data_IF_123948877418
#
_entry.id   IF_123948877418
#
_cell.length_a   1.000
_cell.length_b   1.000
_cell.length_c   1.000
_cell.angle_alpha   90.00
_cell.angle_beta   90.00
_cell.angle_gamma   90.00
#
_symmetry.space_group_name_H-M   'P 1'
#
loop_
_entity.id
_entity.type
_entity.pdbx_description
1 polymer ?
2 non-polymer ?
3 non-polymer ?
4 non-polymer ?
5 water ?
#
# COMPACT_ATOMS: atom_id res chain seq x y z
N UNK A 20 8.94 -21.03 -31.11
CA UNK A 20 8.10 -20.07 -30.33
C UNK A 20 8.87 -19.46 -29.15
N UNK A 21 8.68 -18.14 -28.96
CA UNK A 21 9.15 -17.42 -27.80
C UNK A 21 8.02 -16.48 -27.34
N UNK A 22 7.65 -16.49 -26.07
CA UNK A 22 6.51 -15.67 -25.65
C UNK A 22 6.88 -14.20 -25.71
N UNK A 23 5.87 -13.40 -25.93
CA UNK A 23 6.05 -11.98 -26.10
C UNK A 23 5.19 -11.19 -25.15
N UNK A 24 5.72 -10.07 -24.73
CA UNK A 24 4.95 -9.09 -23.96
C UNK A 24 5.08 -7.75 -24.67
N UNK A 25 4.00 -6.97 -24.68
CA UNK A 25 4.02 -5.63 -25.21
C UNK A 25 3.70 -4.65 -24.07
N UNK A 26 4.54 -3.63 -23.97
CA UNK A 26 4.33 -2.51 -23.07
C UNK A 26 3.85 -1.36 -23.93
N UNK A 27 2.67 -0.82 -23.65
CA UNK A 27 2.07 0.27 -24.40
C UNK A 27 2.13 1.56 -23.60
N UNK A 28 3.15 2.36 -23.86
CA UNK A 28 3.39 3.57 -23.08
C UNK A 28 2.31 4.60 -23.27
N UNK A 29 1.49 4.45 -24.32
CA UNK A 29 0.40 5.41 -24.56
C UNK A 29 -0.90 5.07 -23.84
N UNK A 30 -0.97 3.90 -23.20
CA UNK A 30 -2.19 3.50 -22.51
C UNK A 30 -1.96 3.63 -21.01
N UNK A 31 -2.22 4.82 -20.50
CA UNK A 31 -1.95 5.16 -19.09
C UNK A 31 -3.04 4.63 -18.18
N UNK A 32 -2.61 4.08 -17.06
CA UNK A 32 -3.48 3.53 -16.03
C UNK A 32 -3.29 4.44 -14.81
N UNK A 33 -3.15 3.88 -13.61
CA UNK A 33 -3.15 4.71 -12.44
C UNK A 33 -1.81 5.38 -12.17
N UNK A 34 -1.85 6.58 -11.62
CA UNK A 34 -0.65 7.27 -11.12
C UNK A 34 -0.26 6.66 -9.77
N UNK A 35 0.99 6.27 -9.64
CA UNK A 35 1.49 5.67 -8.42
C UNK A 35 1.69 6.72 -7.32
N UNK A 36 1.15 6.42 -6.15
CA UNK A 36 1.35 7.25 -4.97
C UNK A 36 2.52 6.78 -4.12
N UNK A 37 2.72 5.46 -3.99
CA UNK A 37 3.89 4.97 -3.31
C UNK A 37 3.67 3.68 -2.57
N UNK A 38 4.65 3.34 -1.75
CA UNK A 38 4.76 2.07 -1.04
C UNK A 38 5.25 2.33 0.36
N UNK A 39 4.87 1.49 1.31
CA UNK A 39 5.46 1.65 2.63
C UNK A 39 4.95 0.63 3.60
N UNK A 40 4.84 1.04 4.85
CA UNK A 40 4.45 0.14 5.92
C UNK A 40 4.08 0.91 7.17
N UNK A 41 3.78 0.11 8.20
CA UNK A 41 3.27 0.62 9.48
C UNK A 41 4.37 0.81 10.52
N UNK A 42 4.25 1.88 11.29
CA UNK A 42 4.96 2.04 12.57
C UNK A 42 3.93 2.05 13.66
N UNK A 43 4.17 1.36 14.76
CA UNK A 43 3.21 1.35 15.88
C UNK A 43 4.02 1.32 17.19
N UNK A 44 4.42 2.51 17.67
CA UNK A 44 5.35 2.58 18.81
C UNK A 44 4.66 2.40 20.16
N UNK A 45 3.37 2.08 20.17
CA UNK A 45 2.69 1.70 21.40
C UNK A 45 2.66 0.16 21.48
N UNK A 46 2.25 -0.53 20.42
CA UNK A 46 2.16 -1.99 20.45
C UNK A 46 3.52 -2.66 20.41
N UNK A 47 4.44 -2.07 19.66
CA UNK A 47 5.79 -2.59 19.50
C UNK A 47 6.79 -1.44 19.64
N UNK A 48 8.08 -1.71 19.51
CA UNK A 48 9.07 -0.65 19.63
C UNK A 48 9.05 0.24 18.40
N UNK A 49 9.26 1.52 18.60
CA UNK A 49 9.41 2.48 17.51
C UNK A 49 10.56 2.08 16.61
N UNK A 50 10.51 2.54 15.37
CA UNK A 50 11.71 2.50 14.55
C UNK A 50 12.80 3.32 15.20
N UNK A 51 14.02 2.82 15.12
CA UNK A 51 15.20 3.53 15.59
C UNK A 51 15.62 4.57 14.53
N UNK A 52 16.54 5.49 14.88
CA UNK A 52 17.00 6.46 13.87
C UNK A 52 17.55 5.77 12.62
N UNK A 53 18.35 4.71 12.77
CA UNK A 53 18.92 4.00 11.62
C UNK A 53 17.84 3.34 10.79
N UNK A 54 16.88 2.71 11.46
CA UNK A 54 15.79 2.02 10.77
C UNK A 54 14.89 2.98 9.98
N UNK A 55 14.70 4.20 10.49
CA UNK A 55 13.92 5.19 9.76
C UNK A 55 14.59 5.48 8.41
N UNK A 56 15.91 5.64 8.43
CA UNK A 56 16.66 5.90 7.20
C UNK A 56 16.57 4.68 6.24
N UNK A 57 16.73 3.49 6.79
CA UNK A 57 16.64 2.29 5.94
C UNK A 57 15.26 2.18 5.31
N UNK A 58 14.21 2.57 6.03
CA UNK A 58 12.86 2.44 5.49
C UNK A 58 12.56 3.48 4.42
N UNK A 59 12.86 4.76 4.71
CA UNK A 59 12.34 5.86 3.90
C UNK A 59 13.37 6.53 2.99
N UNK A 60 14.65 6.23 3.17
CA UNK A 60 15.63 6.57 2.15
C UNK A 60 15.52 5.66 0.95
N UNK A 61 16.08 6.11 -0.17
CA UNK A 61 16.12 5.30 -1.37
C UNK A 61 17.53 5.10 -1.88
N UNK A 62 18.51 5.17 -0.98
CA UNK A 62 19.88 4.85 -1.31
C UNK A 62 20.14 3.36 -1.28
N UNK A 63 21.38 3.02 -1.53
CA UNK A 63 21.87 1.67 -1.41
C UNK A 63 21.51 1.12 -0.05
N UNK A 64 20.93 -0.07 0.00
CA UNK A 64 20.58 -0.69 1.26
C UNK A 64 19.36 -0.12 1.97
N UNK A 65 18.56 0.64 1.24
CA UNK A 65 17.37 1.30 1.79
C UNK A 65 16.15 0.87 0.95
N UNK A 66 14.99 0.83 1.58
CA UNK A 66 13.78 0.29 0.98
C UNK A 66 13.10 1.21 0.00
N UNK A 67 13.31 2.52 0.09
CA UNK A 67 12.65 3.41 -0.81
C UNK A 67 11.19 3.61 -0.53
N UNK A 68 10.75 3.38 0.70
CA UNK A 68 9.37 3.62 1.03
C UNK A 68 9.09 5.13 0.99
N UNK A 69 7.85 5.45 0.62
CA UNK A 69 7.37 6.82 0.53
C UNK A 69 6.04 7.04 1.20
N UNK A 70 5.55 6.02 1.91
CA UNK A 70 4.31 6.14 2.69
C UNK A 70 4.56 5.50 4.06
N UNK A 71 4.28 6.27 5.12
CA UNK A 71 4.25 5.76 6.47
C UNK A 71 2.80 5.71 6.92
N UNK A 72 2.37 4.57 7.44
CA UNK A 72 1.10 4.48 8.14
C UNK A 72 1.36 4.44 9.63
N UNK A 73 0.51 5.19 10.35
CA UNK A 73 0.52 5.27 11.80
C UNK A 73 -0.90 5.05 12.32
N UNK A 74 -1.00 4.82 13.62
CA UNK A 74 -2.30 4.71 14.28
C UNK A 74 -2.64 5.97 15.03
N UNK A 75 -3.94 6.19 15.15
CA UNK A 75 -4.53 7.26 15.94
C UNK A 75 -4.92 6.66 17.27
N UNK A 76 -4.14 6.91 18.33
CA UNK A 76 -4.49 6.27 19.59
C UNK A 76 -5.77 6.85 20.17
N UNK A 77 -6.55 5.97 20.80
CA UNK A 77 -7.75 6.42 21.52
C UNK A 77 -7.40 7.27 22.73
N UNK A 78 -6.17 7.12 23.26
CA UNK A 78 -5.67 7.92 24.38
C UNK A 78 -4.70 8.96 23.86
N UNK A 79 -5.11 10.22 23.90
CA UNK A 79 -4.27 11.31 23.41
C UNK A 79 -2.92 11.44 24.08
N UNK A 80 -2.76 10.88 25.27
CA UNK A 80 -1.45 10.90 25.92
C UNK A 80 -0.40 10.07 25.20
N UNK A 81 -0.86 9.21 24.29
CA UNK A 81 0.07 8.41 23.47
C UNK A 81 0.48 9.08 22.16
N UNK A 82 -0.20 10.16 21.75
CA UNK A 82 0.04 10.73 20.44
C UNK A 82 1.49 11.16 20.24
N UNK A 83 2.11 11.69 21.28
CA UNK A 83 3.51 12.14 21.19
C UNK A 83 4.45 11.06 20.73
N UNK A 84 4.10 9.81 20.97
CA UNK A 84 4.99 8.69 20.63
C UNK A 84 5.18 8.53 19.12
N UNK A 85 4.27 9.12 18.33
CA UNK A 85 4.32 8.98 16.88
C UNK A 85 5.26 9.95 16.20
N UNK A 86 5.63 11.03 16.89
CA UNK A 86 6.12 12.20 16.21
C UNK A 86 7.49 12.03 15.58
N UNK A 87 8.45 11.47 16.29
CA UNK A 87 9.82 11.40 15.74
C UNK A 87 9.86 10.59 14.45
N UNK A 88 9.22 9.44 14.43
CA UNK A 88 9.28 8.63 13.21
C UNK A 88 8.50 9.28 12.07
N UNK A 89 7.34 9.86 12.37
CA UNK A 89 6.56 10.53 11.33
C UNK A 89 7.32 11.70 10.74
N UNK A 90 7.94 12.52 11.60
CA UNK A 90 8.69 13.66 11.11
C UNK A 90 9.87 13.20 10.27
N UNK A 91 10.57 12.15 10.69
CA UNK A 91 11.74 11.71 9.92
C UNK A 91 11.30 11.19 8.55
N UNK A 92 10.19 10.45 8.51
CA UNK A 92 9.65 9.97 7.24
C UNK A 92 9.40 11.12 6.29
N UNK A 93 8.79 12.18 6.82
CA UNK A 93 8.52 13.38 6.02
C UNK A 93 9.81 14.04 5.58
N UNK A 94 10.81 14.14 6.45
CA UNK A 94 12.11 14.71 6.05
C UNK A 94 12.69 13.95 4.87
N UNK A 95 12.45 12.65 4.84
CA UNK A 95 12.99 11.77 3.79
C UNK A 95 12.06 11.67 2.59
N UNK A 96 11.01 12.44 2.55
CA UNK A 96 10.17 12.58 1.37
C UNK A 96 8.88 11.80 1.41
N UNK A 97 8.56 11.13 2.49
CA UNK A 97 7.37 10.31 2.59
C UNK A 97 6.15 11.12 2.96
N UNK A 98 5.00 10.54 2.72
CA UNK A 98 3.73 11.05 3.23
C UNK A 98 3.25 10.13 4.35
N UNK A 99 2.39 10.64 5.22
CA UNK A 99 1.95 9.93 6.39
C UNK A 99 0.43 9.85 6.43
N UNK A 100 -0.10 8.65 6.61
CA UNK A 100 -1.52 8.50 6.81
C UNK A 100 -1.77 7.82 8.15
N UNK A 101 -2.90 8.16 8.77
CA UNK A 101 -3.20 7.65 10.11
C UNK A 101 -4.53 6.94 10.17
N UNK A 102 -4.59 5.82 10.87
CA UNK A 102 -5.84 5.06 11.04
C UNK A 102 -6.12 4.82 12.51
N UNK A 103 -7.38 5.03 12.94
CA UNK A 103 -7.82 4.72 14.28
C UNK A 103 -8.32 3.29 14.38
N UNK A 104 -8.08 2.67 15.53
CA UNK A 104 -8.66 1.36 15.88
C UNK A 104 -9.90 1.48 16.77
N UNK A 105 -9.88 2.41 17.72
CA UNK A 105 -11.06 2.69 18.54
C UNK A 105 -11.19 4.17 18.79
N UNK A 106 -12.43 4.67 18.88
CA UNK A 106 -12.63 5.98 19.49
C UNK A 106 -12.27 5.93 20.97
N UNK A 107 -12.08 7.11 21.59
CA UNK A 107 -12.01 7.16 23.05
C UNK A 107 -13.19 6.46 23.69
N UNK A 108 -12.95 5.84 24.83
CA UNK A 108 -13.92 4.97 25.46
C UNK A 108 -15.21 5.68 25.80
N UNK A 109 -15.14 6.97 26.10
CA UNK A 109 -16.37 7.70 26.40
C UNK A 109 -17.32 7.92 25.21
N UNK A 110 -16.87 7.54 24.02
CA UNK A 110 -17.70 7.63 22.82
C UNK A 110 -18.26 6.31 22.36
N UNK A 111 -17.82 5.23 22.98
CA UNK A 111 -18.11 3.85 22.57
C UNK A 111 -19.25 3.29 23.40
N UNK A 112 -19.97 2.34 22.84
CA UNK A 112 -20.89 1.54 23.62
C UNK A 112 -20.78 0.11 23.19
N UNK A 113 -21.35 -0.79 23.97
CA UNK A 113 -21.29 -2.19 23.62
C UNK A 113 -22.62 -2.63 23.03
N UNK A 114 -22.55 -3.72 22.29
CA UNK A 114 -23.71 -4.32 21.67
C UNK A 114 -23.38 -5.76 21.36
N UNK A 115 -24.42 -6.53 21.09
CA UNK A 115 -24.26 -7.92 20.69
C UNK A 115 -24.30 -8.04 19.17
N UNK A 116 -23.27 -8.67 18.61
CA UNK A 116 -23.13 -8.78 17.16
C UNK A 116 -23.07 -10.24 16.81
N UNK A 117 -24.05 -10.69 16.03
CA UNK A 117 -24.16 -12.10 15.62
C UNK A 117 -23.97 -13.03 16.81
N UNK A 118 -24.68 -12.69 17.88
CA UNK A 118 -24.70 -13.49 19.11
C UNK A 118 -23.50 -13.35 20.02
N UNK A 119 -22.51 -12.56 19.63
CA UNK A 119 -21.30 -12.35 20.44
C UNK A 119 -21.49 -11.06 21.22
N UNK A 120 -21.52 -11.15 22.55
CA UNK A 120 -21.77 -9.95 23.35
C UNK A 120 -20.52 -9.08 23.52
N UNK A 121 -20.74 -7.89 24.07
CA UNK A 121 -19.68 -7.01 24.53
C UNK A 121 -18.82 -6.50 23.40
N UNK A 122 -19.40 -6.40 22.20
CA UNK A 122 -18.70 -5.84 21.05
C UNK A 122 -18.82 -4.33 21.06
N UNK A 123 -17.87 -3.65 20.45
CA UNK A 123 -17.83 -2.19 20.52
C UNK A 123 -18.28 -1.54 19.24
N UNK A 124 -19.01 -0.45 19.36
CA UNK A 124 -19.29 0.44 18.23
C UNK A 124 -19.26 1.89 18.72
N UNK A 125 -19.15 2.83 17.78
CA UNK A 125 -19.27 4.24 18.08
C UNK A 125 -20.74 4.54 18.40
N UNK A 126 -21.02 5.16 19.54
CA UNK A 126 -22.40 5.55 19.86
C UNK A 126 -22.95 6.45 18.78
N UNK A 127 -24.21 6.23 18.41
CA UNK A 127 -24.80 7.01 17.34
C UNK A 127 -24.87 8.50 17.64
N UNK A 128 -24.93 8.86 18.92
CA UNK A 128 -24.94 10.25 19.36
C UNK A 128 -23.55 10.87 19.50
N UNK A 129 -22.51 10.13 19.11
CA UNK A 129 -21.13 10.60 19.29
C UNK A 129 -20.38 10.75 17.95
N UNK A 130 -21.10 10.77 16.84
CA UNK A 130 -20.42 10.92 15.54
C UNK A 130 -19.72 12.24 15.43
N UNK A 131 -20.36 13.31 15.91
CA UNK A 131 -19.72 14.63 15.93
C UNK A 131 -18.50 14.69 16.86
N UNK A 132 -18.63 14.07 18.02
CA UNK A 132 -17.53 14.04 18.98
C UNK A 132 -16.37 13.28 18.38
N UNK A 133 -16.66 12.26 17.56
CA UNK A 133 -15.59 11.48 16.94
C UNK A 133 -14.85 12.29 15.88
N UNK A 134 -15.58 13.07 15.10
CA UNK A 134 -14.96 14.03 14.19
C UNK A 134 -13.99 14.89 14.98
N UNK A 135 -14.42 15.42 16.13
CA UNK A 135 -13.54 16.28 16.91
C UNK A 135 -12.28 15.57 17.36
N UNK A 136 -12.41 14.33 17.80
CA UNK A 136 -11.24 13.52 18.16
C UNK A 136 -10.27 13.42 17.00
N UNK A 137 -10.77 13.05 15.82
CA UNK A 137 -9.89 12.93 14.64
C UNK A 137 -9.25 14.27 14.32
N UNK A 138 -10.04 15.36 14.36
CA UNK A 138 -9.47 16.67 14.09
C UNK A 138 -8.45 17.09 15.15
N UNK A 139 -8.65 16.68 16.40
CA UNK A 139 -7.69 16.97 17.43
C UNK A 139 -6.37 16.25 17.13
N UNK A 140 -6.43 15.03 16.64
CA UNK A 140 -5.21 14.32 16.25
C UNK A 140 -4.52 15.02 15.09
N UNK A 141 -5.28 15.39 14.07
CA UNK A 141 -4.72 16.09 12.92
C UNK A 141 -4.01 17.36 13.39
N UNK A 142 -4.65 18.11 14.27
CA UNK A 142 -4.12 19.37 14.76
C UNK A 142 -2.87 19.14 15.62
N UNK A 143 -2.90 18.14 16.48
CA UNK A 143 -1.73 17.82 17.29
C UNK A 143 -0.54 17.47 16.42
N UNK A 144 -0.78 16.64 15.42
CA UNK A 144 0.33 16.26 14.57
C UNK A 144 0.84 17.49 13.79
N UNK A 145 -0.06 18.33 13.29
CA UNK A 145 0.36 19.52 12.54
C UNK A 145 1.21 20.43 13.41
N UNK A 146 0.80 20.58 14.67
CA UNK A 146 1.51 21.43 15.63
C UNK A 146 2.92 20.91 15.94
N UNK A 147 3.12 19.62 15.72
CA UNK A 147 4.39 18.96 15.98
C UNK A 147 5.12 18.56 14.68
N UNK A 148 4.83 19.27 13.59
CA UNK A 148 5.58 19.16 12.33
C UNK A 148 5.19 18.06 11.37
N UNK A 149 4.02 17.47 11.60
CA UNK A 149 3.55 16.34 10.78
C UNK A 149 2.21 16.73 10.14
N UNK A 150 2.26 17.14 8.88
CA UNK A 150 1.05 17.46 8.11
C UNK A 150 0.54 16.15 7.51
N UNK A 151 -0.46 15.52 8.15
CA UNK A 151 -0.97 14.24 7.67
C UNK A 151 -1.52 14.33 6.28
N UNK A 152 -1.18 13.35 5.46
CA UNK A 152 -1.74 13.25 4.12
C UNK A 152 -3.22 12.88 4.19
N UNK A 153 -3.59 12.00 5.13
CA UNK A 153 -4.95 11.51 5.23
C UNK A 153 -5.17 10.88 6.58
N UNK A 154 -6.43 10.79 6.97
CA UNK A 154 -6.84 10.10 8.18
C UNK A 154 -8.05 9.25 7.85
N UNK A 155 -8.08 8.05 8.43
CA UNK A 155 -9.13 7.07 8.18
C UNK A 155 -10.23 7.10 9.23
N UNK A 156 -11.43 6.73 8.81
CA UNK A 156 -12.56 6.63 9.70
C UNK A 156 -12.39 5.50 10.70
N UNK A 157 -11.86 4.36 10.24
CA UNK A 157 -11.78 3.16 11.04
C UNK A 157 -10.90 2.14 10.34
N UNK A 158 -9.97 1.57 11.11
CA UNK A 158 -9.25 0.38 10.65
C UNK A 158 -10.18 -0.82 10.68
N UNK A 159 -10.35 -1.56 9.57
CA UNK A 159 -11.10 -2.82 9.57
C UNK A 159 -12.39 -2.77 10.35
N UNK A 160 -13.33 -1.91 9.93
CA UNK A 160 -14.64 -1.84 10.56
C UNK A 160 -15.45 -3.12 10.50
N UNK A 161 -15.07 -4.00 9.56
CA UNK A 161 -15.74 -5.28 9.28
C UNK A 161 -14.92 -6.46 9.79
N UNK A 162 -13.93 -6.22 10.64
CA UNK A 162 -13.21 -7.32 11.32
C UNK A 162 -12.80 -6.85 12.70
N UNK A 163 -13.78 -6.38 13.46
CA UNK A 163 -13.50 -5.59 14.66
C UNK A 163 -13.78 -6.36 15.95
N UNK A 164 -13.53 -7.67 15.90
CA UNK A 164 -13.60 -8.50 17.10
C UNK A 164 -12.81 -7.91 18.25
N UNK A 165 -11.67 -7.30 17.94
CA UNK A 165 -10.80 -6.73 18.96
C UNK A 165 -10.75 -5.21 18.96
N UNK A 166 -11.67 -4.57 18.24
CA UNK A 166 -11.73 -3.11 18.22
C UNK A 166 -13.15 -2.63 17.93
N UNK A 167 -13.36 -1.62 17.10
CA UNK A 167 -14.67 -0.98 16.95
C UNK A 167 -15.28 -1.35 15.59
N UNK A 168 -16.46 -1.97 15.63
CA UNK A 168 -17.23 -2.32 14.45
C UNK A 168 -18.03 -1.17 13.88
N UNK A 169 -18.07 -1.11 12.55
CA UNK A 169 -19.00 -0.27 11.83
C UNK A 169 -19.67 -1.07 10.76
N UNK A 170 -21.00 -1.06 10.72
CA UNK A 170 -21.73 -1.64 9.60
C UNK A 170 -21.57 -0.76 8.37
N UNK A 171 -21.90 -1.29 7.19
CA UNK A 171 -21.87 -0.43 5.98
C UNK A 171 -22.72 0.83 6.15
N UNK A 172 -23.89 0.67 6.78
CA UNK A 172 -24.81 1.78 7.00
C UNK A 172 -24.24 2.86 7.94
N UNK A 173 -23.61 2.41 9.01
CA UNK A 173 -22.98 3.32 9.97
C UNK A 173 -21.83 4.09 9.31
N UNK A 174 -20.99 3.37 8.56
CA UNK A 174 -19.91 3.99 7.81
C UNK A 174 -20.45 5.01 6.80
N UNK A 175 -21.55 4.67 6.12
CA UNK A 175 -22.14 5.61 5.16
C UNK A 175 -22.63 6.87 5.88
N UNK A 176 -23.34 6.69 6.99
CA UNK A 176 -23.83 7.87 7.71
C UNK A 176 -22.67 8.80 8.06
N UNK A 177 -21.59 8.20 8.58
CA UNK A 177 -20.44 9.00 8.93
C UNK A 177 -19.86 9.74 7.73
N UNK A 178 -19.64 9.01 6.64
CA UNK A 178 -19.08 9.61 5.45
C UNK A 178 -19.95 10.71 4.85
N UNK A 179 -21.27 10.48 4.87
CA UNK A 179 -22.23 11.41 4.29
C UNK A 179 -22.38 12.69 5.14
N UNK A 180 -22.59 12.50 6.44
CA UNK A 180 -23.07 13.58 7.30
C UNK A 180 -22.00 14.21 8.17
N UNK A 181 -20.87 13.54 8.36
CA UNK A 181 -19.85 14.00 9.30
C UNK A 181 -18.47 14.20 8.70
N UNK A 182 -18.06 13.35 7.73
CA UNK A 182 -16.67 13.36 7.32
C UNK A 182 -16.25 14.63 6.58
N UNK A 183 -17.19 15.42 6.06
CA UNK A 183 -16.83 16.70 5.44
C UNK A 183 -16.24 17.70 6.41
N UNK A 184 -16.43 17.46 7.72
CA UNK A 184 -15.94 18.30 8.81
C UNK A 184 -14.48 17.96 9.19
N UNK A 185 -13.91 16.87 8.65
CA UNK A 185 -12.56 16.47 8.99
C UNK A 185 -11.55 17.33 8.22
N UNK A 186 -10.56 17.88 8.94
CA UNK A 186 -9.59 18.82 8.41
C UNK A 186 -8.39 18.14 7.79
N UNK A 187 -8.68 17.18 6.93
CA UNK A 187 -7.65 16.35 6.32
C UNK A 187 -8.32 15.59 5.21
N UNK A 188 -7.52 15.00 4.30
CA UNK A 188 -8.09 13.97 3.42
C UNK A 188 -8.70 12.86 4.25
N UNK A 189 -9.84 12.33 3.79
CA UNK A 189 -10.51 11.25 4.49
C UNK A 189 -10.34 9.94 3.72
N UNK A 190 -9.91 8.93 4.47
CA UNK A 190 -9.75 7.59 3.96
C UNK A 190 -10.83 6.69 4.53
N UNK A 191 -11.39 5.84 3.68
CA UNK A 191 -12.40 4.84 4.13
C UNK A 191 -12.55 3.76 3.07
N UNK A 192 -13.09 2.62 3.42
CA UNK A 192 -13.43 2.14 4.75
C UNK A 192 -12.42 1.17 5.38
N UNK A 193 -11.33 0.87 4.69
CA UNK A 193 -10.32 -0.05 5.17
C UNK A 193 -10.90 -1.41 5.57
N UNK A 194 -11.73 -1.98 4.70
CA UNK A 194 -12.19 -3.36 4.91
C UNK A 194 -11.01 -4.32 5.01
N UNK A 195 -11.10 -5.31 5.90
CA UNK A 195 -9.98 -6.23 6.08
C UNK A 195 -9.62 -7.02 4.83
N UNK A 196 -10.59 -7.19 3.92
CA UNK A 196 -10.43 -8.05 2.76
C UNK A 196 -10.91 -7.33 1.49
N UNK A 197 -11.03 -6.02 1.51
CA UNK A 197 -11.53 -5.28 0.33
C UNK A 197 -12.94 -5.76 -0.02
N UNK A 198 -13.78 -5.91 1.02
CA UNK A 198 -15.15 -6.33 0.81
C UNK A 198 -15.95 -5.16 0.29
N UNK A 199 -16.56 -5.31 -0.87
CA UNK A 199 -17.18 -4.17 -1.54
C UNK A 199 -18.45 -3.72 -0.83
N UNK A 200 -19.05 -4.58 -0.01
CA UNK A 200 -20.24 -4.14 0.72
C UNK A 200 -19.95 -2.98 1.68
N UNK A 201 -18.70 -2.82 2.11
CA UNK A 201 -18.32 -1.73 2.98
C UNK A 201 -18.14 -0.40 2.28
N UNK A 202 -17.73 -0.44 1.03
CA UNK A 202 -17.45 0.73 0.23
C UNK A 202 -18.54 1.13 -0.79
N UNK A 203 -19.34 0.16 -1.26
CA UNK A 203 -20.34 0.49 -2.26
C UNK A 203 -21.25 1.63 -1.83
N UNK A 204 -21.72 1.62 -0.57
CA UNK A 204 -22.65 2.70 -0.21
C UNK A 204 -22.03 4.09 -0.30
N UNK A 205 -20.73 4.19 0.03
CA UNK A 205 -20.03 5.47 -0.07
C UNK A 205 -19.96 5.92 -1.52
N UNK A 206 -19.55 5.00 -2.41
CA UNK A 206 -19.43 5.34 -3.81
C UNK A 206 -20.77 5.68 -4.46
N UNK A 207 -21.84 5.10 -3.96
CA UNK A 207 -23.16 5.31 -4.52
C UNK A 207 -23.92 6.49 -3.92
N UNK A 208 -23.32 7.18 -2.95
CA UNK A 208 -23.91 8.38 -2.37
C UNK A 208 -23.09 9.62 -2.74
N UNK A 209 -23.65 10.56 -3.54
CA UNK A 209 -22.76 11.61 -4.01
C UNK A 209 -22.10 12.44 -2.89
N UNK A 210 -22.81 12.69 -1.80
CA UNK A 210 -22.22 13.48 -0.72
C UNK A 210 -21.14 12.72 0.05
N UNK A 211 -21.39 11.44 0.33
CA UNK A 211 -20.39 10.64 0.97
C UNK A 211 -19.14 10.52 0.08
N UNK A 212 -19.36 10.32 -1.22
CA UNK A 212 -18.27 10.21 -2.14
C UNK A 212 -17.51 11.54 -2.20
N UNK A 213 -18.21 12.68 -2.19
CA UNK A 213 -17.55 13.98 -2.19
C UNK A 213 -16.67 14.13 -0.97
N UNK A 214 -17.10 13.57 0.17
CA UNK A 214 -16.33 13.67 1.41
C UNK A 214 -15.19 12.65 1.51
N UNK A 215 -15.20 11.64 0.67
CA UNK A 215 -14.11 10.70 0.55
C UNK A 215 -12.96 11.31 -0.24
N UNK A 216 -11.73 11.02 0.17
CA UNK A 216 -10.55 11.34 -0.65
C UNK A 216 -9.77 10.12 -1.09
N UNK A 217 -9.70 9.10 -0.23
CA UNK A 217 -8.94 7.89 -0.53
C UNK A 217 -9.80 6.70 -0.16
N UNK A 218 -10.01 5.81 -1.14
CA UNK A 218 -10.61 4.51 -0.85
C UNK A 218 -9.46 3.63 -0.39
N UNK A 219 -9.50 3.27 0.89
CA UNK A 219 -8.51 2.41 1.48
C UNK A 219 -9.05 1.00 1.65
N UNK A 220 -8.19 0.00 1.47
CA UNK A 220 -8.57 -1.43 1.56
C UNK A 220 -7.41 -2.22 2.10
N UNK A 221 -7.68 -3.26 2.87
CA UNK A 221 -6.68 -4.26 3.23
C UNK A 221 -6.89 -5.50 2.36
N UNK A 222 -5.89 -6.36 2.35
CA UNK A 222 -5.83 -7.47 1.39
C UNK A 222 -5.76 -8.85 2.02
N UNK A 223 -6.20 -8.98 3.28
CA UNK A 223 -6.11 -10.26 3.97
C UNK A 223 -7.13 -11.23 3.39
N UNK A 224 -6.64 -12.26 2.70
CA UNK A 224 -7.48 -13.24 2.02
C UNK A 224 -8.15 -12.73 0.77
N UNK A 225 -7.73 -11.58 0.25
CA UNK A 225 -8.31 -11.08 -1.00
C UNK A 225 -7.74 -11.81 -2.19
N UNK A 226 -8.61 -12.48 -2.93
CA UNK A 226 -8.23 -13.21 -4.11
C UNK A 226 -8.13 -12.28 -5.29
N UNK A 227 -7.44 -12.72 -6.34
CA UNK A 227 -7.26 -11.90 -7.53
C UNK A 227 -8.55 -11.51 -8.18
N UNK A 228 -9.53 -12.42 -8.19
CA UNK A 228 -10.82 -12.09 -8.81
C UNK A 228 -11.57 -11.00 -8.03
N UNK A 229 -11.17 -10.74 -6.78
CA UNK A 229 -11.78 -9.68 -5.97
C UNK A 229 -10.99 -8.41 -5.93
N UNK A 230 -9.96 -8.32 -6.76
CA UNK A 230 -9.15 -7.09 -6.82
C UNK A 230 -9.69 -6.01 -7.75
N UNK A 231 -10.32 -6.34 -8.90
CA UNK A 231 -10.98 -5.32 -9.68
C UNK A 231 -12.15 -4.70 -8.89
N UNK A 232 -12.52 -3.48 -9.23
CA UNK A 232 -13.66 -2.84 -8.56
C UNK A 232 -14.35 -1.94 -9.55
N UNK A 233 -15.23 -2.51 -10.38
CA UNK A 233 -15.91 -1.72 -11.41
C UNK A 233 -16.58 -0.46 -10.90
N UNK A 234 -17.24 -0.52 -9.74
CA UNK A 234 -17.91 0.68 -9.25
C UNK A 234 -16.93 1.83 -8.98
N UNK A 235 -15.76 1.49 -8.46
CA UNK A 235 -14.76 2.51 -8.24
C UNK A 235 -14.22 3.07 -9.55
N UNK A 236 -14.03 2.20 -10.54
CA UNK A 236 -13.62 2.67 -11.86
C UNK A 236 -14.64 3.66 -12.44
N UNK A 237 -15.93 3.39 -12.19
CA UNK A 237 -17.01 4.23 -12.65
C UNK A 237 -17.11 5.57 -11.92
N UNK A 238 -17.03 5.51 -10.59
CA UNK A 238 -17.41 6.66 -9.80
C UNK A 238 -16.25 7.37 -9.09
N UNK A 239 -15.04 6.79 -9.12
CA UNK A 239 -13.93 7.27 -8.30
C UNK A 239 -13.04 8.37 -8.83
N UNK A 240 -13.50 9.13 -9.84
CA UNK A 240 -12.67 10.20 -10.35
C UNK A 240 -12.27 11.15 -9.23
N UNK A 241 -11.00 11.50 -9.21
CA UNK A 241 -10.46 12.39 -8.19
C UNK A 241 -10.22 11.78 -6.83
N UNK A 242 -10.45 10.46 -6.70
CA UNK A 242 -10.20 9.71 -5.48
C UNK A 242 -9.01 8.83 -5.67
N UNK A 243 -8.21 8.65 -4.63
CA UNK A 243 -7.07 7.72 -4.69
C UNK A 243 -7.53 6.35 -4.19
N UNK A 244 -6.78 5.33 -4.59
CA UNK A 244 -7.07 3.94 -4.25
C UNK A 244 -5.81 3.35 -3.61
N UNK A 245 -5.89 3.04 -2.33
CA UNK A 245 -4.73 2.58 -1.57
C UNK A 245 -4.99 1.26 -0.88
N UNK A 246 -4.02 0.35 -0.98
CA UNK A 246 -4.01 -0.89 -0.22
C UNK A 246 -3.19 -0.62 1.02
N UNK A 247 -3.88 -0.36 2.14
CA UNK A 247 -3.25 0.24 3.30
C UNK A 247 -2.75 -0.70 4.36
N UNK A 248 -2.96 -2.01 4.19
CA UNK A 248 -2.39 -2.96 5.15
C UNK A 248 -2.49 -4.38 4.61
N UNK A 249 -1.37 -5.10 4.60
CA UNK A 249 -1.36 -6.53 4.48
C UNK A 249 -0.01 -7.04 4.95
N UNK A 250 0.04 -8.33 5.28
CA UNK A 250 1.25 -9.12 5.22
C UNK A 250 0.86 -10.37 4.43
N UNK A 251 1.77 -10.89 3.63
CA UNK A 251 1.52 -12.09 2.85
C UNK A 251 2.84 -12.88 2.79
N UNK A 252 2.73 -14.21 2.66
CA UNK A 252 1.51 -15.01 2.71
C UNK A 252 1.11 -15.43 4.13
N UNK A 253 1.90 -15.00 5.12
CA UNK A 253 1.63 -15.31 6.52
C UNK A 253 2.44 -14.34 7.38
N UNK A 254 2.20 -14.44 8.69
CA UNK A 254 2.99 -13.70 9.68
C UNK A 254 3.79 -14.71 10.53
N UNK A 255 4.24 -15.81 9.93
CA UNK A 255 5.02 -16.77 10.70
C UNK A 255 6.28 -16.12 11.26
N UNK A 256 6.63 -16.51 12.48
CA UNK A 256 7.85 -15.99 13.08
C UNK A 256 9.05 -16.36 12.23
N UNK A 257 9.95 -15.39 12.07
CA UNK A 257 11.23 -15.59 11.39
C UNK A 257 11.06 -16.15 9.98
N UNK A 258 10.02 -15.69 9.29
CA UNK A 258 9.70 -16.16 7.95
C UNK A 258 10.20 -15.23 6.83
N UNK A 259 10.70 -14.05 7.16
CA UNK A 259 10.88 -13.01 6.14
C UNK A 259 11.92 -13.32 5.07
N UNK A 260 12.84 -14.24 5.35
CA UNK A 260 13.83 -14.64 4.37
C UNK A 260 13.47 -15.95 3.67
N UNK A 261 12.32 -16.56 3.97
CA UNK A 261 11.99 -17.83 3.31
C UNK A 261 11.85 -17.67 1.81
N UNK A 262 12.45 -18.60 1.07
CA UNK A 262 12.44 -18.61 -0.38
C UNK A 262 12.12 -20.04 -0.85
N UNK A 263 11.20 -20.19 -1.81
CA UNK A 263 10.59 -19.15 -2.65
C UNK A 263 9.33 -18.50 -2.07
N UNK A 264 9.00 -18.73 -0.80
CA UNK A 264 7.80 -18.14 -0.22
C UNK A 264 7.72 -16.63 -0.47
N UNK A 265 8.85 -15.94 -0.36
CA UNK A 265 8.82 -14.49 -0.48
C UNK A 265 8.31 -13.98 -1.82
N UNK A 266 8.38 -14.82 -2.86
CA UNK A 266 7.83 -14.40 -4.15
C UNK A 266 6.36 -14.08 -4.08
N UNK A 267 5.65 -14.64 -3.09
CA UNK A 267 4.24 -14.27 -2.91
C UNK A 267 4.04 -12.79 -2.64
N UNK A 268 5.03 -12.15 -2.04
CA UNK A 268 4.94 -10.70 -1.78
C UNK A 268 4.95 -9.96 -3.12
N UNK A 269 5.94 -10.28 -3.97
CA UNK A 269 6.00 -9.65 -5.27
C UNK A 269 4.71 -9.89 -6.04
N UNK A 270 4.24 -11.15 -6.02
CA UNK A 270 3.05 -11.48 -6.79
C UNK A 270 1.84 -10.71 -6.27
N UNK A 271 1.74 -10.56 -4.95
CA UNK A 271 0.62 -9.81 -4.39
C UNK A 271 0.65 -8.35 -4.80
N UNK A 272 1.86 -7.77 -4.88
CA UNK A 272 2.02 -6.38 -5.30
C UNK A 272 1.70 -6.22 -6.79
N UNK A 273 2.23 -7.14 -7.62
CA UNK A 273 1.84 -7.19 -9.02
C UNK A 273 0.33 -7.20 -9.16
N UNK A 274 -0.32 -8.08 -8.39
CA UNK A 274 -1.76 -8.21 -8.49
C UNK A 274 -2.44 -6.92 -8.04
N UNK A 275 -1.99 -6.33 -6.95
CA UNK A 275 -2.59 -5.07 -6.49
C UNK A 275 -2.52 -4.01 -7.60
N UNK A 276 -1.33 -3.88 -8.19
CA UNK A 276 -1.10 -2.85 -9.20
C UNK A 276 -1.87 -3.09 -10.50
N UNK A 277 -1.84 -4.32 -10.99
CA UNK A 277 -2.37 -4.62 -12.30
C UNK A 277 -3.83 -5.05 -12.24
N UNK A 278 -4.18 -5.93 -11.31
CA UNK A 278 -5.54 -6.44 -11.20
C UNK A 278 -6.41 -5.48 -10.42
N UNK A 279 -5.82 -4.76 -9.48
CA UNK A 279 -6.57 -3.85 -8.64
C UNK A 279 -6.46 -2.38 -8.98
N UNK A 280 -5.51 -2.03 -9.84
CA UNK A 280 -5.24 -0.62 -10.17
C UNK A 280 -4.86 0.22 -8.94
N UNK A 281 -4.29 -0.44 -7.92
CA UNK A 281 -3.98 0.29 -6.71
C UNK A 281 -2.85 1.29 -6.91
N UNK A 282 -2.96 2.44 -6.26
CA UNK A 282 -1.94 3.48 -6.32
C UNK A 282 -0.92 3.40 -5.20
N UNK A 283 -1.24 2.68 -4.14
CA UNK A 283 -0.37 2.54 -2.98
C UNK A 283 -0.48 1.14 -2.45
N UNK A 284 0.63 0.63 -1.92
CA UNK A 284 0.65 -0.69 -1.29
C UNK A 284 1.49 -0.55 -0.03
N UNK A 285 0.83 -0.80 1.10
CA UNK A 285 1.39 -0.54 2.44
C UNK A 285 1.34 -1.83 3.26
N UNK A 286 2.51 -2.29 3.67
CA UNK A 286 2.65 -3.42 4.56
C UNK A 286 2.16 -3.08 5.95
N UNK A 287 2.00 -4.13 6.78
CA UNK A 287 1.87 -3.99 8.24
C UNK A 287 3.24 -3.57 8.81
N UNK A 288 3.62 -4.03 10.01
CA UNK A 288 4.83 -3.53 10.64
C UNK A 288 6.03 -3.55 9.71
N UNK A 289 6.69 -2.41 9.58
CA UNK A 289 7.90 -2.34 8.78
C UNK A 289 8.99 -3.26 9.30
N UNK A 290 9.24 -3.18 10.60
CA UNK A 290 10.30 -3.97 11.25
C UNK A 290 9.64 -5.09 12.03
N UNK A 291 9.86 -6.32 11.57
CA UNK A 291 9.27 -7.49 12.21
C UNK A 291 9.87 -8.72 11.57
N UNK A 292 9.81 -9.86 12.25
CA UNK A 292 10.53 -11.02 11.75
C UNK A 292 9.89 -11.64 10.50
N UNK A 293 8.68 -11.19 10.16
CA UNK A 293 7.96 -11.54 8.94
C UNK A 293 7.76 -10.32 8.02
N UNK A 294 8.47 -9.24 8.32
CA UNK A 294 8.28 -7.99 7.57
C UNK A 294 9.41 -7.66 6.63
N UNK A 295 9.31 -6.48 5.99
CA UNK A 295 10.30 -6.11 5.01
C UNK A 295 11.68 -5.78 5.62
N UNK A 296 11.69 -5.34 6.88
CA UNK A 296 12.90 -5.09 7.60
C UNK A 296 12.97 -6.05 8.76
N UNK A 297 14.09 -6.77 8.88
CA UNK A 297 14.28 -7.71 9.99
C UNK A 297 14.61 -6.97 11.27
N UNK A 298 14.56 -7.68 12.38
CA UNK A 298 14.83 -7.05 13.69
C UNK A 298 16.26 -6.54 13.78
N UNK A 299 17.16 -7.09 12.97
CA UNK A 299 18.55 -6.61 12.94
C UNK A 299 18.74 -5.39 12.08
N UNK A 300 17.63 -4.84 11.54
CA UNK A 300 17.65 -3.59 10.80
C UNK A 300 17.95 -3.71 9.33
N UNK A 301 18.18 -4.93 8.85
CA UNK A 301 18.53 -5.17 7.46
C UNK A 301 17.30 -5.61 6.68
N UNK A 302 17.40 -5.56 5.37
CA UNK A 302 16.25 -5.88 4.52
C UNK A 302 16.09 -7.39 4.35
N UNK A 303 14.86 -7.88 4.52
CA UNK A 303 14.55 -9.30 4.33
C UNK A 303 14.28 -9.63 2.87
N UNK A 304 14.20 -10.93 2.52
CA UNK A 304 13.72 -11.26 1.19
C UNK A 304 12.36 -10.64 0.85
N UNK A 305 11.44 -10.65 1.82
CA UNK A 305 10.16 -10.02 1.58
C UNK A 305 10.32 -8.52 1.33
N UNK A 306 11.26 -7.88 2.02
CA UNK A 306 11.59 -6.49 1.76
C UNK A 306 12.18 -6.24 0.40
N UNK A 307 13.06 -7.13 -0.07
CA UNK A 307 13.57 -6.98 -1.43
C UNK A 307 12.46 -7.14 -2.47
N UNK A 308 11.47 -7.98 -2.21
CA UNK A 308 10.32 -8.08 -3.10
C UNK A 308 9.63 -6.76 -3.19
N UNK A 309 9.40 -6.09 -2.06
CA UNK A 309 8.81 -4.76 -2.08
C UNK A 309 9.69 -3.76 -2.84
N UNK A 310 11.00 -3.82 -2.55
CA UNK A 310 11.97 -2.89 -3.14
C UNK A 310 12.04 -2.93 -4.66
N UNK A 311 11.77 -4.12 -5.25
CA UNK A 311 11.72 -4.23 -6.69
C UNK A 311 10.73 -3.26 -7.29
N UNK A 312 9.69 -2.92 -6.53
CA UNK A 312 8.74 -1.89 -6.91
C UNK A 312 9.15 -0.54 -6.29
N UNK A 313 9.30 -0.53 -4.97
CA UNK A 313 9.41 0.78 -4.29
C UNK A 313 10.65 1.60 -4.66
N UNK A 314 11.77 0.94 -4.93
CA UNK A 314 12.99 1.69 -5.23
C UNK A 314 12.99 2.29 -6.62
N UNK A 315 12.10 1.82 -7.48
CA UNK A 315 12.16 2.12 -8.90
C UNK A 315 10.88 2.81 -9.41
N UNK A 316 9.72 2.34 -8.96
CA UNK A 316 8.46 2.90 -9.41
C UNK A 316 8.13 4.01 -8.41
N UNK A 317 8.63 5.20 -8.67
CA UNK A 317 8.56 6.32 -7.74
C UNK A 317 7.22 7.02 -7.78
N UNK A 318 6.88 7.72 -6.69
CA UNK A 318 5.62 8.46 -6.73
C UNK A 318 5.55 9.35 -7.95
N UNK A 319 4.38 9.36 -8.57
CA UNK A 319 4.15 10.14 -9.78
C UNK A 319 4.37 9.39 -11.07
N UNK A 320 5.08 8.29 -11.04
CA UNK A 320 5.09 7.46 -12.24
C UNK A 320 3.69 6.95 -12.49
N UNK A 321 3.42 6.55 -13.74
CA UNK A 321 2.10 6.10 -14.12
C UNK A 321 2.20 4.69 -14.67
N UNK A 322 1.38 3.79 -14.13
CA UNK A 322 1.31 2.46 -14.69
C UNK A 322 0.80 2.54 -16.13
N UNK A 323 1.27 1.63 -16.99
CA UNK A 323 0.78 1.58 -18.35
C UNK A 323 0.33 0.18 -18.67
N UNK A 324 -0.50 0.05 -19.70
CA UNK A 324 -0.96 -1.25 -20.13
C UNK A 324 0.24 -2.08 -20.60
N UNK A 325 0.34 -3.32 -20.13
CA UNK A 325 1.40 -4.22 -20.53
C UNK A 325 0.94 -5.62 -20.38
N UNK A 326 1.39 -6.50 -21.25
CA UNK A 326 1.00 -7.91 -21.20
C UNK A 326 1.32 -8.48 -19.82
N UNK A 327 0.30 -8.82 -19.05
CA UNK A 327 0.53 -9.03 -17.61
C UNK A 327 1.04 -10.40 -17.26
N UNK A 328 0.79 -11.38 -18.12
CA UNK A 328 1.09 -12.77 -17.81
C UNK A 328 1.50 -13.47 -19.11
N UNK A 329 2.68 -13.09 -19.67
CA UNK A 329 2.99 -13.46 -21.04
C UNK A 329 3.22 -14.93 -21.29
N UNK A 330 3.57 -15.67 -20.26
CA UNK A 330 3.70 -17.13 -20.33
C UNK A 330 3.44 -17.64 -18.91
N UNK A 331 3.10 -18.91 -18.76
CA UNK A 331 2.75 -19.44 -17.45
C UNK A 331 3.88 -19.19 -16.46
N UNK A 332 3.50 -18.73 -15.27
CA UNK A 332 4.40 -18.46 -14.15
C UNK A 332 5.17 -17.15 -14.27
N UNK A 333 4.94 -16.35 -15.33
CA UNK A 333 5.67 -15.08 -15.51
C UNK A 333 4.65 -13.94 -15.48
N UNK A 334 4.93 -12.92 -14.65
CA UNK A 334 4.03 -11.80 -14.41
C UNK A 334 4.80 -10.52 -14.65
N UNK A 335 4.19 -9.58 -15.38
CA UNK A 335 4.87 -8.38 -15.78
C UNK A 335 3.98 -7.17 -15.51
N UNK A 336 4.57 -6.13 -14.96
CA UNK A 336 3.94 -4.82 -14.87
C UNK A 336 4.93 -3.78 -15.40
N UNK A 337 4.40 -2.64 -15.82
CA UNK A 337 5.24 -1.57 -16.31
C UNK A 337 4.66 -0.22 -15.95
N UNK A 338 5.56 0.68 -15.59
CA UNK A 338 5.22 2.05 -15.27
C UNK A 338 6.18 2.98 -16.01
N UNK A 339 5.70 4.19 -16.25
CA UNK A 339 6.41 5.18 -17.00
C UNK A 339 6.62 6.43 -16.15
N UNK A 340 7.78 7.06 -16.34
CA UNK A 340 8.06 8.36 -15.80
C UNK A 340 7.72 9.36 -16.90
N UNK A 341 6.68 10.14 -16.68
CA UNK A 341 6.19 11.09 -17.67
C UNK A 341 7.17 12.20 -17.97
N UNK A 342 8.16 12.40 -17.10
CA UNK A 342 9.09 13.51 -17.31
C UNK A 342 10.02 13.22 -18.48
N UNK A 343 10.38 11.94 -18.68
CA UNK A 343 11.27 11.56 -19.79
C UNK A 343 10.86 10.30 -20.58
N UNK A 344 9.65 9.82 -20.33
CA UNK A 344 9.08 8.63 -20.95
C UNK A 344 9.88 7.36 -20.72
N UNK A 345 10.75 7.36 -19.72
CA UNK A 345 11.45 6.15 -19.36
C UNK A 345 10.52 5.19 -18.66
N UNK A 346 10.96 3.96 -18.58
CA UNK A 346 10.09 2.85 -18.29
C UNK A 346 10.71 1.99 -17.20
N UNK A 347 9.87 1.50 -16.30
CA UNK A 347 10.27 0.54 -15.29
C UNK A 347 9.37 -0.67 -15.46
N UNK A 348 9.97 -1.84 -15.69
CA UNK A 348 9.18 -3.07 -15.79
C UNK A 348 9.60 -4.01 -14.67
N UNK A 349 8.63 -4.59 -13.98
CA UNK A 349 8.92 -5.53 -12.92
C UNK A 349 8.38 -6.89 -13.36
N UNK A 350 9.26 -7.87 -13.43
CA UNK A 350 8.91 -9.17 -14.02
C UNK A 350 9.23 -10.29 -13.02
N UNK A 351 8.20 -11.05 -12.67
CA UNK A 351 8.30 -12.11 -11.70
C UNK A 351 8.33 -13.43 -12.49
N UNK A 352 9.31 -14.30 -12.22
CA UNK A 352 9.32 -15.66 -12.78
C UNK A 352 9.18 -16.67 -11.63
N UNK A 353 7.99 -17.20 -11.43
CA UNK A 353 7.75 -18.16 -10.36
C UNK A 353 8.11 -19.58 -10.74
N UNK A 354 8.49 -19.80 -11.98
CA UNK A 354 8.87 -21.14 -12.44
C UNK A 354 10.21 -21.58 -11.88
N UNK A 355 10.37 -22.91 -11.74
CA UNK A 355 11.66 -23.48 -11.44
C UNK A 355 12.55 -23.54 -12.69
N UNK A 356 11.99 -23.22 -13.86
CA UNK A 356 12.73 -23.09 -15.10
C UNK A 356 13.03 -21.66 -15.45
N UNK A 357 14.15 -21.43 -16.15
CA UNK A 357 14.40 -20.15 -16.78
C UNK A 357 13.37 -19.93 -17.86
N UNK A 358 13.05 -18.67 -18.09
CA UNK A 358 12.05 -18.29 -19.09
C UNK A 358 12.61 -17.18 -19.97
N UNK A 359 12.52 -17.34 -21.28
CA UNK A 359 12.99 -16.32 -22.21
C UNK A 359 11.77 -15.71 -22.90
N UNK A 360 11.65 -14.38 -22.82
CA UNK A 360 10.56 -13.69 -23.49
C UNK A 360 11.11 -12.49 -24.28
N UNK A 361 10.32 -12.04 -25.23
CA UNK A 361 10.57 -10.81 -25.96
C UNK A 361 9.69 -9.76 -25.30
N UNK A 362 10.25 -8.60 -25.02
CA UNK A 362 9.47 -7.47 -24.52
C UNK A 362 9.52 -6.36 -25.57
N UNK A 363 8.37 -6.07 -26.14
CA UNK A 363 8.21 -5.04 -27.18
C UNK A 363 7.68 -3.76 -26.54
N UNK A 364 8.34 -2.64 -26.83
CA UNK A 364 7.97 -1.33 -26.30
C UNK A 364 7.86 -0.37 -27.48
N UNK A 365 6.79 -0.52 -28.28
CA UNK A 365 6.71 0.28 -29.50
C UNK A 365 6.82 1.77 -29.20
N UNK A 366 7.51 2.50 -30.06
CA UNK A 366 7.61 3.93 -29.92
C UNK A 366 8.63 4.44 -28.91
N UNK A 367 9.31 3.57 -28.17
CA UNK A 367 10.30 4.07 -27.20
C UNK A 367 11.61 4.45 -27.91
N UNK A 368 12.34 5.43 -27.36
CA UNK A 368 13.69 5.74 -27.82
C UNK A 368 14.74 4.99 -27.00
N UNK A 369 14.29 4.34 -25.92
CA UNK A 369 15.20 3.62 -25.05
C UNK A 369 15.80 2.46 -25.82
N UNK A 370 17.09 2.26 -25.69
CA UNK A 370 17.73 1.11 -26.31
C UNK A 370 18.57 0.27 -25.36
N UNK A 371 18.83 0.78 -24.15
CA UNK A 371 19.64 0.07 -23.18
C UNK A 371 18.78 -0.09 -21.96
N UNK A 372 18.70 -1.33 -21.50
CA UNK A 372 17.90 -1.70 -20.37
C UNK A 372 18.84 -2.19 -19.26
N UNK A 373 18.78 -1.58 -18.09
CA UNK A 373 19.51 -2.11 -16.93
C UNK A 373 18.62 -3.10 -16.19
N UNK A 374 19.18 -4.03 -15.43
CA UNK A 374 18.36 -5.00 -14.71
C UNK A 374 18.95 -5.36 -13.37
N UNK A 375 18.03 -5.48 -12.42
CA UNK A 375 18.34 -5.84 -11.05
C UNK A 375 17.52 -7.08 -10.69
N UNK A 376 18.19 -8.08 -10.14
CA UNK A 376 17.59 -9.40 -9.99
C UNK A 376 17.73 -9.90 -8.56
N UNK A 377 16.62 -10.42 -8.03
CA UNK A 377 16.61 -11.12 -6.74
C UNK A 377 16.20 -12.55 -6.96
N UNK A 378 16.93 -13.44 -6.32
CA UNK A 378 16.65 -14.87 -6.29
C UNK A 378 16.85 -15.32 -4.84
N UNK A 379 16.86 -16.63 -4.60
CA UNK A 379 17.17 -17.13 -3.30
C UNK A 379 18.59 -16.84 -2.85
N UNK A 380 19.48 -16.50 -3.78
CA UNK A 380 20.90 -16.36 -3.48
C UNK A 380 21.48 -14.99 -3.70
N UNK A 381 20.69 -14.01 -4.14
CA UNK A 381 21.20 -12.65 -4.34
C UNK A 381 20.04 -11.68 -4.25
N UNK A 382 20.36 -10.44 -3.86
CA UNK A 382 19.35 -9.42 -3.61
C UNK A 382 19.60 -8.22 -4.48
N UNK A 383 18.65 -7.89 -5.36
CA UNK A 383 18.77 -6.71 -6.22
C UNK A 383 20.12 -6.63 -6.87
N UNK A 384 20.61 -7.75 -7.39
CA UNK A 384 21.92 -7.77 -8.04
C UNK A 384 21.82 -7.12 -9.41
N UNK A 385 22.67 -6.14 -9.72
CA UNK A 385 22.69 -5.57 -11.05
C UNK A 385 23.41 -6.52 -11.99
N UNK A 386 22.66 -7.02 -12.96
CA UNK A 386 23.17 -7.96 -13.95
C UNK A 386 23.51 -7.19 -15.22
N UNK A 387 23.89 -7.92 -16.27
CA UNK A 387 24.35 -7.29 -17.50
C UNK A 387 23.24 -6.48 -18.17
N UNK A 388 23.59 -5.35 -18.75
CA UNK A 388 22.61 -4.55 -19.48
C UNK A 388 22.12 -5.34 -20.66
N UNK A 389 20.91 -5.02 -21.08
CA UNK A 389 20.43 -5.56 -22.32
C UNK A 389 20.29 -4.47 -23.35
N UNK A 390 20.88 -4.73 -24.51
CA UNK A 390 20.75 -3.83 -25.64
C UNK A 390 19.62 -4.29 -26.56
N UNK A 391 18.73 -3.37 -26.88
CA UNK A 391 17.50 -3.68 -27.61
C UNK A 391 17.73 -3.98 -29.09
N UNK A 392 16.87 -4.81 -29.68
CA UNK A 392 16.82 -4.89 -31.15
C UNK A 392 15.70 -3.96 -31.55
N UNK A 393 16.05 -2.71 -31.90
CA UNK A 393 15.06 -1.65 -32.13
C UNK A 393 14.24 -1.43 -30.86
N UNK A 394 12.92 -1.59 -30.98
CA UNK A 394 12.03 -1.41 -29.83
C UNK A 394 11.65 -2.72 -29.13
N UNK A 395 12.34 -3.81 -29.43
CA UNK A 395 12.12 -5.08 -28.74
C UNK A 395 13.42 -5.50 -28.07
N UNK A 396 13.23 -6.14 -26.94
CA UNK A 396 14.23 -6.44 -25.94
C UNK A 396 14.02 -7.96 -25.60
N UNK A 397 15.01 -8.83 -25.74
CA UNK A 397 14.85 -10.23 -25.39
C UNK A 397 15.55 -10.45 -24.07
N UNK A 398 14.89 -11.16 -23.17
CA UNK A 398 15.38 -11.30 -21.80
C UNK A 398 15.19 -12.75 -21.36
N UNK A 399 16.21 -13.34 -20.73
CA UNK A 399 16.05 -14.60 -20.03
C UNK A 399 15.92 -14.30 -18.52
N UNK A 400 14.82 -14.74 -17.94
CA UNK A 400 14.51 -14.59 -16.54
C UNK A 400 14.98 -15.81 -15.78
N UNK A 401 15.81 -15.60 -14.77
CA UNK A 401 16.28 -16.73 -14.00
C UNK A 401 15.10 -17.45 -13.32
N UNK A 402 15.24 -18.72 -12.97
CA UNK A 402 14.18 -19.38 -12.20
C UNK A 402 13.94 -18.66 -10.88
N UNK A 403 12.69 -18.70 -10.43
CA UNK A 403 12.29 -18.20 -9.11
C UNK A 403 12.96 -16.88 -8.77
N UNK A 404 12.59 -15.88 -9.54
CA UNK A 404 13.28 -14.60 -9.50
C UNK A 404 12.33 -13.44 -9.70
N UNK A 405 12.77 -12.27 -9.28
CA UNK A 405 12.15 -11.02 -9.67
C UNK A 405 13.22 -10.18 -10.33
N UNK A 406 12.87 -9.52 -11.44
CA UNK A 406 13.77 -8.66 -12.16
C UNK A 406 13.10 -7.31 -12.37
N UNK A 407 13.78 -6.23 -12.01
CA UNK A 407 13.33 -4.92 -12.38
C UNK A 407 14.22 -4.37 -13.48
N UNK A 408 13.59 -3.96 -14.58
CA UNK A 408 14.28 -3.39 -15.76
C UNK A 408 14.04 -1.90 -15.72
N UNK A 409 15.12 -1.13 -15.88
CA UNK A 409 15.07 0.34 -15.80
C UNK A 409 15.94 0.97 -16.87
#
# INVERSE_FOLDING_TARGET
MGSSHHHHHHSSGLVPRGSHMASATINLSAEKQVIRGFGGMNHPVWISDLTPQQRDTAFGNGEGQLGFTILRIHVDENRNNWSKEVATARRAIELGAIVSASPWNPPSNMVETFTRNGVPNQKRLRYDKYGDYVQHLNDFVAYMKSNGVDLYAISVQNEPDYAHEWTWWTPQEMLRFMRDYAGQINCRVMAPESFQYLKNMSDPILNDPQALANLDILGAHFYGTTVNNMPYPLFEQKGAGKELWMTEVYVPNSDSNSADRWPEALEVAHNMHNALVEGNFQAYVWWYIRRSYGPMKEDGTISKRGYMMAHYSKFVRPGYVRVDATKNPTYNVYLSACKNKKDNSVVAVVINKSTEAKTINISVPGTSIRKWERYVTTGSKNLRKESDINASGTTFQVTLEPQSVTTFV
#
